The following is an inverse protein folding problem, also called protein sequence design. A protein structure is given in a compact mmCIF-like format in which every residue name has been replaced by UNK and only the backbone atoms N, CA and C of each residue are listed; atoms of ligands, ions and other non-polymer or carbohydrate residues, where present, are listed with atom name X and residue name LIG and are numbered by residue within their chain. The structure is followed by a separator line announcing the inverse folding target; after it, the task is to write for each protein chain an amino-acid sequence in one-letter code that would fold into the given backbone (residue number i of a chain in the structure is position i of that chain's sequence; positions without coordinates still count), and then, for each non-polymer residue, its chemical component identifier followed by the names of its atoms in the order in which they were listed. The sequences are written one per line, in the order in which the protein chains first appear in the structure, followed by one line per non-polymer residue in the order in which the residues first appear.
data_IF_885328584852
#
_entry.id   IF_885328584852
#
_cell.length_a   1.000
_cell.length_b   1.000
_cell.length_c   1.000
_cell.angle_alpha   90.00
_cell.angle_beta   90.00
_cell.angle_gamma   90.00
#
_symmetry.space_group_name_H-M   'P 1'
#
loop_
_entity.id
_entity.type
_entity.pdbx_description
1 polymer ?
#
# COMPACT_ATOMS: atom_id res chain seq x y z
N UNK A 1 6.73 21.16 -21.69
CA UNK A 1 5.71 19.75 -21.10
C UNK A 1 5.22 20.54 -19.96
N UNK A 2 4.06 20.65 -20.01
CA UNK A 2 3.40 20.68 -18.67
C UNK A 2 3.09 19.17 -18.05
N UNK A 3 4.17 18.77 -17.17
CA UNK A 3 3.28 17.32 -16.35
C UNK A 3 2.37 17.58 -15.95
N UNK A 4 1.60 16.50 -16.45
CA UNK A 4 0.04 16.57 -15.41
C UNK A 4 0.31 15.72 -14.59
N UNK A 5 0.67 16.27 -13.36
CA UNK A 5 0.93 15.78 -12.10
C UNK A 5 -0.71 15.37 -12.30
N UNK A 6 -0.77 13.88 -11.47
CA UNK A 6 -2.09 13.24 -11.49
C UNK A 6 -2.00 13.52 -10.10
N UNK A 7 -2.95 14.15 -9.23
CA UNK A 7 -2.94 14.09 -8.10
C UNK A 7 -3.59 12.74 -7.01
N UNK A 8 -3.13 12.19 -6.03
CA UNK A 8 -3.69 11.42 -5.49
C UNK A 8 -4.78 12.19 -4.62
N UNK A 9 -6.43 11.55 -4.83
CA UNK A 9 -7.28 11.90 -3.85
C UNK A 9 -7.26 11.31 -3.26
N UNK A 10 -7.00 10.77 -1.69
CA UNK A 10 -7.68 10.62 -1.04
C UNK A 10 -8.91 10.63 -0.12
N UNK A 11 -10.15 9.50 0.36
CA UNK A 11 -11.44 9.56 0.94
C UNK A 11 -11.22 8.10 2.17
N UNK A 12 -11.79 8.80 3.29
CA UNK A 12 -12.24 8.09 4.40
C UNK A 12 -13.06 7.34 4.09
N UNK A 13 -12.94 5.79 4.05
CA UNK A 13 -14.52 5.13 4.22
C UNK A 13 -14.84 4.49 5.71
N UNK A 14 -15.78 4.31 6.15
CA UNK A 14 -16.76 4.21 7.14
C UNK A 14 -17.02 2.39 7.15
N UNK A 15 -16.31 1.49 6.60
CA UNK A 15 -16.52 0.35 6.82
C UNK A 15 -16.34 -0.54 8.19
N UNK A 16 -16.84 -0.36 9.42
CA UNK A 16 -16.60 -0.92 10.77
C UNK A 16 -15.95 -2.67 10.14
N UNK A 17 -17.02 -3.12 9.88
CA UNK A 17 -16.69 -4.43 9.56
C UNK A 17 -14.96 -5.10 8.94
N UNK A 18 -14.84 -4.15 8.18
CA UNK A 18 -13.49 -4.29 7.35
C UNK A 18 -12.43 -3.80 8.26
N UNK A 19 -12.27 -3.29 9.43
CA UNK A 19 -11.79 -2.36 10.29
C UNK A 19 -11.40 -3.39 11.32
N UNK A 20 -12.80 -3.51 11.77
CA UNK A 20 -12.49 -4.85 13.09
C UNK A 20 -11.52 -5.85 12.51
N UNK A 21 -12.26 -6.88 11.43
CA UNK A 21 -11.51 -7.76 10.90
C UNK A 21 -9.53 -7.30 10.68
N UNK A 22 -9.51 -5.98 10.52
CA UNK A 22 -8.14 -5.87 10.27
C UNK A 22 -7.22 -5.81 11.46
N UNK A 23 -7.84 -5.06 12.76
CA UNK A 23 -7.71 -5.18 13.79
C UNK A 23 -7.56 -6.64 14.55
N UNK A 24 -7.76 -7.82 14.25
CA UNK A 24 -7.49 -8.93 14.60
C UNK A 24 -6.32 -9.31 13.79
N UNK A 25 -5.53 -9.35 12.99
CA UNK A 25 -4.52 -9.22 12.27
C UNK A 25 -3.15 -9.01 12.98
N UNK A 26 -2.23 -9.91 12.30
CA UNK A 26 -1.11 -9.67 13.09
C UNK A 26 -0.35 -8.12 12.63
N UNK A 27 0.12 -7.41 13.54
CA UNK A 27 0.38 -5.72 13.21
C UNK A 27 2.08 -5.97 13.16
N UNK A 28 2.65 -6.78 12.18
CA UNK A 28 3.94 -6.86 12.11
C UNK A 28 4.82 -7.32 10.69
N UNK A 29 5.74 -7.56 10.38
CA UNK A 29 5.85 -7.65 9.06
C UNK A 29 7.54 -7.76 9.23
N UNK A 30 8.01 -8.36 7.91
CA UNK A 30 9.82 -7.80 7.38
C UNK A 30 10.13 -7.26 6.18
N UNK A 31 11.21 -6.37 6.37
CA UNK A 31 11.77 -5.89 5.29
C UNK A 31 12.38 -7.11 3.82
N UNK A 32 11.67 -6.59 3.07
CA UNK A 32 11.97 -7.26 1.71
C UNK A 32 12.09 -6.30 0.23
N UNK A 33 13.04 -6.55 -0.19
CA UNK A 33 13.53 -5.96 -1.32
C UNK A 33 13.31 -6.68 -3.08
N UNK A 34 12.56 -6.07 -3.86
CA UNK A 34 12.81 -6.79 -5.35
C UNK A 34 13.26 -5.41 -5.91
N UNK A 35 14.62 -5.66 -6.45
CA UNK A 35 15.30 -4.56 -7.07
C UNK A 35 15.33 -3.35 -6.34
N UNK A 36 15.07 -2.25 -6.76
CA UNK A 36 15.02 -0.88 -6.10
C UNK A 36 13.87 -0.64 -5.64
N UNK A 37 13.09 -1.86 -5.30
CA UNK A 37 11.43 -1.54 -4.42
C UNK A 37 11.69 -2.21 -3.20
N UNK A 38 11.83 -1.14 -1.93
CA UNK A 38 11.87 -2.05 -0.55
C UNK A 38 9.87 -1.71 -0.27
N UNK A 39 9.63 -2.94 0.31
CA UNK A 39 8.37 -3.44 1.40
C UNK A 39 8.70 -4.15 2.98
N UNK A 40 7.62 -3.61 3.08
CA UNK A 40 7.05 -4.51 4.46
C UNK A 40 6.29 -5.48 4.16
N UNK A 41 6.70 -6.79 4.03
CA UNK A 41 5.88 -8.01 3.85
C UNK A 41 5.04 -8.64 4.73
N UNK A 42 3.87 -8.40 4.92
CA UNK A 42 3.06 -9.01 6.12
C UNK A 42 1.99 -10.20 5.69
N UNK A 43 1.28 -10.67 6.41
CA UNK A 43 0.35 -11.65 6.58
C UNK A 43 -0.38 -11.39 4.81
N UNK A 44 -0.55 -12.32 4.35
CA UNK A 44 -1.50 -12.35 3.03
C UNK A 44 -3.25 -12.57 3.07
N UNK A 45 -3.38 -12.87 4.75
CA UNK A 45 -4.89 -12.35 5.35
C UNK A 45 -5.57 -11.05 5.21
N UNK A 46 -4.39 -9.91 5.22
CA UNK A 46 -5.13 -8.78 4.89
C UNK A 46 -5.85 -8.51 3.81
N UNK A 47 -5.45 -9.42 2.52
CA UNK A 47 -6.25 -8.94 1.27
C UNK A 47 -7.46 -10.42 1.58
N UNK A 48 -7.14 -11.54 2.14
CA UNK A 48 -8.01 -12.69 1.59
C UNK A 48 -9.01 -12.53 2.51
N UNK A 49 -8.99 -11.59 3.66
CA UNK A 49 -10.16 -11.77 4.97
C UNK A 49 -10.36 -10.09 4.53
N UNK A 50 -10.03 -9.31 4.05
CA UNK A 50 -10.32 -8.14 3.92
C UNK A 50 -11.24 -7.30 2.56
N UNK A 51 -10.60 -8.39 1.57
CA UNK A 51 -11.58 -8.15 -0.12
C UNK A 51 -12.84 -8.54 -0.31
N UNK A 52 -12.84 -9.62 0.24
CA UNK A 52 -14.63 -10.25 -0.02
C UNK A 52 -15.43 -9.26 1.19
N UNK A 53 -14.77 -8.00 2.22
CA UNK A 53 -15.37 -7.53 2.80
C UNK A 53 -15.92 -6.21 1.91
N UNK A 54 -14.91 -6.19 1.10
CA UNK A 54 -15.28 -4.50 0.22
C UNK A 54 -16.02 -5.05 -1.26
N UNK A 55 -15.65 -6.17 -1.86
CA UNK A 55 -16.25 -6.42 -2.81
C UNK A 55 -17.75 -7.03 -2.54
N UNK A 56 -18.39 -7.34 -1.69
CA UNK A 56 -19.91 -7.32 -0.89
C UNK A 56 -20.37 -5.75 -0.92
N UNK A 57 -19.78 -4.72 -1.30
CA UNK A 57 -20.05 -3.88 -0.77
C UNK A 57 -19.55 -2.67 -2.29
N UNK A 58 -18.57 -3.10 -2.90
CA UNK A 58 -17.89 -2.29 -4.14
C UNK A 58 -17.71 -3.37 -4.72
N UNK A 59 -17.61 -2.75 -6.58
CA UNK A 59 -17.20 -3.42 -7.33
C UNK A 59 -15.64 -3.16 -7.48
N UNK A 60 -14.91 -4.11 -6.49
CA UNK A 60 -13.37 -3.93 -6.34
C UNK A 60 -12.81 -5.50 -6.90
N UNK A 61 -11.92 -5.71 -7.40
CA UNK A 61 -10.81 -7.12 -7.70
C UNK A 61 -9.92 -6.86 -6.89
N UNK A 62 -9.47 -8.17 -6.58
CA UNK A 62 -7.84 -8.41 -6.01
C UNK A 62 -6.98 -7.25 -6.36
N UNK A 63 -6.05 -6.80 -5.90
CA UNK A 63 -4.48 -6.43 -6.51
C UNK A 63 -3.58 -7.03 -7.41
N UNK A 64 -3.22 -6.27 -8.53
CA UNK A 64 -2.95 -7.26 -9.36
C UNK A 64 -1.67 -8.39 -8.81
N UNK A 65 -1.06 -7.98 -7.98
CA UNK A 65 0.12 -8.25 -7.06
C UNK A 65 0.25 -9.21 -6.41
N UNK A 66 -1.38 -9.78 -6.77
CA UNK A 66 -1.92 -11.11 -5.70
C UNK A 66 -2.22 -12.14 -6.33
N UNK A 67 -1.69 -12.44 -7.43
CA UNK A 67 -2.48 -13.16 -8.34
C UNK A 67 -1.64 -14.59 -8.07
N UNK A 68 -0.43 -14.83 -8.12
CA UNK A 68 0.78 -15.89 -8.26
C UNK A 68 1.30 -16.34 -6.86
N UNK A 69 1.47 -16.83 -6.82
CA UNK A 69 2.73 -17.53 -5.32
C UNK A 69 3.69 -16.29 -5.51
N UNK A 70 4.55 -16.30 -6.18
CA UNK A 70 5.76 -15.84 -6.51
C UNK A 70 5.21 -14.01 -7.20
N UNK A 71 3.98 -13.57 -6.44
CA UNK A 71 3.88 -12.02 -6.44
C UNK A 71 4.12 -11.43 -5.06
N UNK A 72 4.59 -10.06 -4.62
CA UNK A 72 4.70 -9.59 -3.82
C UNK A 72 3.86 -9.62 -2.65
N UNK A 73 2.45 -10.24 -2.81
CA UNK A 73 1.30 -10.23 -2.36
C UNK A 73 0.40 -9.04 -0.95
N UNK A 74 0.31 -9.38 0.22
CA UNK A 74 0.10 -7.89 0.81
C UNK A 74 1.59 -7.38 1.37
N UNK A 75 1.53 -6.02 1.51
CA UNK A 75 2.64 -5.38 1.77
C UNK A 75 2.32 -4.19 2.02
N UNK A 76 3.45 -3.62 2.83
CA UNK A 76 3.74 -1.84 2.93
C UNK A 76 4.70 -1.58 2.29
N UNK A 77 4.27 -0.67 1.33
CA UNK A 77 5.27 0.12 -0.05
C UNK A 77 6.29 1.21 0.95
N UNK A 78 7.84 0.75 1.35
CA UNK A 78 8.59 1.24 2.42
C UNK A 78 9.08 2.74 1.64
N UNK A 79 10.31 1.82 0.22
CA UNK A 79 10.74 2.99 -0.42
C UNK A 79 10.30 2.36 -1.66
N UNK A 80 10.26 3.28 -2.36
CA UNK A 80 9.83 3.25 -3.93
C UNK A 80 10.78 3.02 -5.10
N UNK A 81 10.93 3.11 -5.67
CA UNK A 81 12.21 2.80 -7.45
C UNK A 81 12.82 4.39 -7.17
N UNK A 82 11.49 5.23 -7.49
CA UNK A 82 11.62 6.85 -7.74
C UNK A 82 12.61 7.29 -6.50
N UNK A 83 12.29 7.01 -5.75
CA UNK A 83 13.11 7.63 -4.75
C UNK A 83 14.45 7.41 -4.70
N UNK A 84 14.81 6.88 -5.47
CA UNK A 84 16.55 6.45 -6.15
C UNK A 84 17.78 6.33 -4.96
N UNK A 85 17.04 5.25 -3.80
CA UNK A 85 17.77 4.65 -2.92
C UNK A 85 18.79 3.38 -2.98
N UNK A 86 20.21 3.68 -2.45
CA UNK A 86 20.77 2.33 -3.00
C UNK A 86 20.52 1.72 -1.00
N UNK A 87 20.10 0.54 -1.25
CA UNK A 87 19.50 -0.02 0.16
C UNK A 87 20.77 -0.36 0.98
N UNK A 88 20.85 -0.92 2.03
CA UNK A 88 22.22 -1.81 2.54
C UNK A 88 21.42 -2.79 2.58
N UNK A 89 21.81 -4.37 2.27
CA UNK A 89 21.35 -5.48 2.12
C UNK A 89 21.03 -6.12 4.22
N UNK A 90 21.44 -5.54 4.52
CA UNK A 90 21.58 -5.90 6.14
C UNK A 90 20.60 -5.76 6.53
N UNK A 91 20.04 -4.30 6.06
CA UNK A 91 18.38 -3.94 7.09
C UNK A 91 16.90 -5.01 6.12
N UNK A 92 17.56 -5.73 5.20
CA UNK A 92 16.47 -6.82 4.37
C UNK A 92 16.26 -7.93 5.86
N UNK A 93 15.42 -8.33 5.87
CA UNK A 93 14.75 -9.18 7.19
C UNK A 93 14.77 -8.37 8.32
N UNK A 94 14.70 -6.79 8.51
CA UNK A 94 14.41 -6.39 9.87
C UNK A 94 12.96 -6.75 10.13
N UNK A 95 12.59 -6.79 11.53
CA UNK A 95 10.93 -6.62 11.44
C UNK A 95 10.85 -5.42 11.49
N UNK A 96 9.36 -4.84 11.91
CA UNK A 96 8.86 -3.69 12.22
C UNK A 96 7.55 -3.86 12.31
N UNK A 97 7.14 -2.98 12.93
CA UNK A 97 5.68 -2.84 13.55
C UNK A 97 4.68 -1.98 12.96
N UNK A 98 3.43 -2.39 13.07
CA UNK A 98 2.19 -0.95 12.51
C UNK A 98 1.12 -1.08 13.48
N UNK A 99 0.86 -0.10 12.76
CA UNK A 99 -1.04 0.11 13.06
C UNK A 99 -1.74 0.45 12.19
N UNK A 100 -2.72 -0.27 12.34
CA UNK A 100 -3.83 -0.13 10.90
C UNK A 100 -5.01 1.50 11.57
N UNK A 101 -5.26 2.36 11.12
CA UNK A 101 -5.33 3.67 11.61
C UNK A 101 -6.83 4.24 10.84
N UNK A 102 -7.36 3.62 9.59
CA UNK A 102 -8.51 3.47 9.18
C UNK A 102 -8.45 2.92 7.27
N UNK A 103 -10.02 2.98 6.56
CA UNK A 103 -9.59 2.41 5.71
C UNK A 103 -9.82 3.40 4.71
N UNK A 104 -9.48 3.68 3.46
CA UNK A 104 -9.60 5.03 2.38
C UNK A 104 -9.60 4.30 1.18
N UNK A 105 -10.41 5.37 0.66
CA UNK A 105 -9.84 4.76 -1.17
C UNK A 105 -9.16 6.31 -1.27
N UNK A 106 -8.64 5.43 -2.38
CA UNK A 106 -7.41 6.47 -3.18
C UNK A 106 -7.57 6.39 -4.97
N UNK A 107 -7.56 7.80 -5.66
CA UNK A 107 -7.69 7.30 -7.48
C UNK A 107 -6.29 8.09 -7.84
N UNK A 108 -5.68 7.35 -8.10
CA UNK A 108 -4.24 7.76 -9.14
C UNK A 108 -4.57 7.57 -10.70
N UNK A 109 -4.18 8.02 -11.88
CA UNK A 109 -4.69 7.54 -12.95
C UNK A 109 -6.01 7.37 -13.42
N UNK A 110 -6.46 6.15 -13.71
CA UNK A 110 -7.59 5.23 -14.28
C UNK A 110 -7.84 4.29 -13.01
N UNK A 111 -6.83 4.44 -12.26
CA UNK A 111 -7.88 3.34 -10.83
C UNK A 111 -7.64 3.62 -10.12
N UNK A 112 -9.14 3.18 -9.12
CA UNK A 112 -9.09 3.50 -7.79
C UNK A 112 -8.44 2.43 -6.57
N UNK A 113 -7.96 2.78 -5.72
CA UNK A 113 -7.20 1.85 -4.93
C UNK A 113 -8.08 1.98 -3.45
N UNK A 114 -8.16 0.77 -2.94
CA UNK A 114 -9.02 0.94 -1.52
C UNK A 114 -7.82 0.21 -0.47
N UNK A 115 -7.37 0.85 0.14
CA UNK A 115 -6.18 0.46 1.22
C UNK A 115 -6.70 0.87 2.83
N UNK A 116 -5.78 0.27 3.34
CA UNK A 116 -5.67 0.30 5.10
C UNK A 116 -4.37 0.98 5.19
N UNK A 117 -5.14 2.66 5.75
CA UNK A 117 -4.55 3.61 5.73
C UNK A 117 -3.23 2.82 7.55
N UNK A 118 -2.15 3.13 7.64
CA UNK A 118 -1.49 2.39 8.44
C UNK A 118 -0.09 3.33 8.97
N UNK A 119 0.16 3.78 10.36
CA UNK A 119 1.38 3.87 10.90
C UNK A 119 2.32 3.00 11.20
N UNK A 120 3.69 3.50 10.89
CA UNK A 120 4.79 2.66 11.91
C UNK A 120 5.73 3.46 12.17
N UNK A 121 6.00 4.09 13.35
CA UNK A 121 7.13 4.49 13.52
C UNK A 121 8.32 4.19 13.41
N UNK A 122 8.30 3.24 13.39
CA UNK A 122 9.47 1.83 13.31
C UNK A 122 10.43 1.98 11.74
N UNK A 123 9.39 2.41 10.67
CA UNK A 123 9.26 2.72 9.03
C UNK A 123 9.40 3.90 8.78
N UNK A 124 8.97 4.47 9.85
CA UNK A 124 9.54 6.12 9.24
C UNK A 124 11.13 6.36 9.95
N UNK A 125 11.78 6.42 11.06
CA UNK A 125 13.01 5.67 11.46
C UNK A 125 13.93 5.26 10.48
N UNK A 126 13.16 4.07 10.07
CA UNK A 126 13.73 2.92 8.59
C UNK A 126 14.55 4.09 7.68
N UNK A 127 12.90 5.06 7.41
CA UNK A 127 13.47 5.91 6.10
C UNK A 127 14.44 7.08 6.45
N UNK A 128 14.35 7.34 7.83
CA UNK A 128 15.75 8.43 7.84
C UNK A 128 16.79 8.36 8.06
N UNK A 129 17.10 6.74 8.47
CA UNK A 129 18.44 6.11 7.71
C UNK A 129 18.85 6.52 6.58
N UNK A 130 17.92 6.64 5.12
CA UNK A 130 18.45 6.74 3.91
C UNK A 130 18.30 8.41 3.36
N UNK A 131 18.14 9.25 4.38
CA UNK A 131 17.58 10.98 4.29
C UNK A 131 16.55 10.92 3.83
N UNK A 132 15.43 9.94 3.50
CA UNK A 132 14.41 10.20 3.02
C UNK A 132 12.84 10.81 4.18
N UNK A 133 12.13 11.38 3.58
CA UNK A 133 10.59 11.82 4.06
C UNK A 133 10.32 10.94 5.27
N UNK A 134 9.71 10.35 6.01
CA UNK A 134 8.81 10.15 7.24
C UNK A 134 7.85 8.99 6.33
N UNK A 135 7.50 9.52 5.72
CA UNK A 135 6.34 9.48 4.70
C UNK A 135 6.69 8.52 2.92
N UNK A 136 6.61 8.10 2.43
CA UNK A 136 7.01 7.25 0.54
C UNK A 136 6.39 8.56 0.10
N UNK A 137 7.28 8.76 -0.80
CA UNK A 137 7.06 9.52 -1.99
C UNK A 137 6.92 8.64 -3.10
N UNK A 138 5.83 8.22 -3.92
CA UNK A 138 5.31 7.97 -4.72
C UNK A 138 4.85 9.08 -6.20
N UNK A 139 5.63 8.41 -7.10
CA UNK A 139 5.41 9.63 -8.43
C UNK A 139 5.06 10.86 -8.03
N UNK A 140 6.09 11.28 -6.99
CA UNK A 140 6.72 13.19 -6.80
C UNK A 140 5.67 13.32 -5.94
N UNK A 141 4.55 12.25 -5.10
CA UNK A 141 3.74 12.99 -4.20
C UNK A 141 4.04 12.33 -2.83
N UNK A 142 3.91 12.48 -1.58
CA UNK A 142 3.83 11.98 -0.12
C UNK A 142 2.10 11.58 -0.23
N UNK A 143 2.58 9.73 0.18
CA UNK A 143 1.59 9.45 0.24
C UNK A 143 1.84 8.70 1.63
N UNK A 144 -0.10 8.34 2.36
CA UNK A 144 0.58 7.51 3.50
C UNK A 144 1.04 6.21 3.78
N UNK A 145 1.69 5.34 4.40
CA UNK A 145 2.28 4.11 5.03
C UNK A 145 0.77 3.51 4.35
N UNK A 146 0.43 1.98 3.44
CA UNK A 146 -0.98 2.10 3.44
C UNK A 146 -1.16 0.54 2.99
N UNK A 147 -1.81 0.04 3.21
CA UNK A 147 -2.09 -1.91 2.40
C UNK A 147 -3.11 -1.84 1.57
N UNK A 148 -2.65 -1.79 0.00
CA UNK A 148 -3.67 -2.29 -0.66
C UNK A 148 -4.62 -3.29 -0.16
N UNK A 149 -5.57 -3.29 -0.35
CA UNK A 149 -6.55 -4.85 -0.56
C UNK A 149 -7.89 -5.08 -1.30
N UNK A 150 -8.00 -3.58 -2.31
CA UNK A 150 -8.30 -4.15 -3.30
C UNK A 150 -8.34 -2.30 -4.44
N UNK A 151 -8.59 -2.85 -5.78
CA UNK A 151 -8.36 -2.35 -7.14
C UNK A 151 -9.77 -2.36 -7.74
N UNK A 152 -9.94 -0.70 -8.66
CA UNK A 152 -10.88 -0.76 -9.55
C UNK A 152 -9.99 -0.12 -10.55
N UNK A 153 -10.41 -0.90 -11.89
CA UNK A 153 -10.24 0.02 -12.82
C UNK A 153 -11.54 0.89 -13.30
N UNK A 154 -11.03 1.90 -13.54
CA UNK A 154 -12.30 3.05 -14.30
C UNK A 154 -12.47 2.80 -15.80
N UNK A 155 -13.55 1.82 -16.54
CA UNK A 155 -13.49 1.77 -18.18
C UNK A 155 -13.42 2.73 -18.51
N UNK A 156 -12.51 2.53 -19.57
CA UNK A 156 -12.21 3.34 -20.82
C UNK A 156 -13.23 3.87 -21.35
N UNK A 157 -14.21 4.80 -21.03
CA UNK A 157 -14.95 5.80 -21.51
C UNK A 157 -14.52 5.66 -23.39
N UNK A 158 -14.38 4.55 -23.79
CA UNK A 158 -14.36 4.21 -25.68
C UNK A 158 -15.53 4.92 -25.85
N UNK A 159 -15.88 6.39 -26.19
CA UNK A 159 -16.72 6.81 -26.65
C UNK A 159 -16.53 6.54 -28.51
N UNK A 160 -17.38 5.16 -29.12
CA UNK A 160 -17.38 5.16 -30.49
C UNK A 160 -17.89 6.16 -30.71
#
# INVERSE_FOLDING_TARGET
MKEHFEQCNMIHLSCKTALNKAGTLKTEGLLEQRDDYCYLKIDDDYIHLIHPILSAHYDVDKPDYFRLPEDVGAHISVIYPEENVTLNREHIGQKHFFRVDGLIKAKFGLKEYFALSVTSPTLAVFRQKYYLDPKPTFKGQQIVFHITVGVRAEPDNIIE
#
